data_IF_901021267612
#
_entry.id   IF_901021267612
#
_cell.length_a   1.000
_cell.length_b   1.000
_cell.length_c   1.000
_cell.angle_alpha   90.00
_cell.angle_beta   90.00
_cell.angle_gamma   90.00
#
_symmetry.space_group_name_H-M   'P 1'
#
loop_
_entity.id
_entity.type
_entity.pdbx_description
1 polymer ?
#
# COMPACT_ATOMS: atom_id res chain seq x y z
N UNK A 1 27.57 29.08 -9.01
CA UNK A 1 26.13 28.19 -9.43
C UNK A 1 26.63 26.88 -10.15
N UNK A 2 26.59 26.11 -9.20
CA UNK A 2 26.38 24.66 -9.68
C UNK A 2 25.14 24.20 -10.78
N UNK A 3 25.56 23.68 -11.51
CA UNK A 3 24.38 23.12 -12.67
C UNK A 3 24.13 21.59 -12.82
N UNK A 4 22.76 21.52 -12.31
CA UNK A 4 22.51 20.10 -12.34
C UNK A 4 22.59 19.66 -14.32
N UNK A 5 23.09 18.37 -14.83
CA UNK A 5 23.12 17.96 -16.10
C UNK A 5 21.98 17.61 -16.42
N UNK A 6 20.86 16.67 -15.18
CA UNK A 6 19.53 16.26 -15.40
C UNK A 6 18.83 16.67 -14.24
N UNK A 7 17.79 18.13 -14.16
CA UNK A 7 17.28 18.21 -12.98
C UNK A 7 16.52 17.43 -13.15
N UNK A 8 15.95 16.55 -13.50
CA UNK A 8 15.03 15.60 -13.29
C UNK A 8 14.72 14.51 -12.73
N UNK A 9 14.20 14.02 -11.69
CA UNK A 9 13.72 12.71 -11.30
C UNK A 9 13.28 12.13 -11.82
N UNK A 10 13.38 10.17 -12.66
CA UNK A 10 12.46 9.56 -13.08
C UNK A 10 12.32 8.53 -12.13
N UNK A 11 10.99 8.04 -12.76
CA UNK A 11 10.63 7.08 -12.15
C UNK A 11 9.72 5.89 -12.35
N UNK A 12 9.69 4.46 -12.31
CA UNK A 12 9.10 3.73 -13.02
C UNK A 12 7.62 2.57 -12.13
N UNK A 13 6.94 2.28 -12.86
CA UNK A 13 6.16 1.57 -11.91
C UNK A 13 6.19 0.17 -11.97
N UNK A 14 5.45 -1.19 -11.94
CA UNK A 14 6.45 -2.16 -12.43
C UNK A 14 5.90 -2.72 -13.70
N UNK A 15 5.49 -1.96 -14.14
CA UNK A 15 4.93 -2.04 -15.81
C UNK A 15 5.95 -1.04 -16.75
N UNK A 16 7.40 -0.80 -15.85
CA UNK A 16 8.08 0.18 -17.22
C UNK A 16 7.15 1.62 -17.38
N UNK A 17 5.98 2.11 -16.94
CA UNK A 17 5.85 3.51 -17.22
C UNK A 17 6.39 4.38 -16.19
N UNK A 18 6.88 5.53 -17.01
CA UNK A 18 8.12 6.06 -16.35
C UNK A 18 7.37 7.58 -16.24
N UNK A 19 7.45 7.91 -14.67
CA UNK A 19 6.82 9.46 -14.45
C UNK A 19 8.18 9.93 -14.48
N UNK A 20 8.00 11.45 -14.21
CA UNK A 20 9.09 12.20 -13.34
C UNK A 20 8.66 13.52 -13.00
N UNK A 21 9.73 14.09 -12.05
CA UNK A 21 9.74 15.13 -11.29
C UNK A 21 11.18 16.34 -11.36
N UNK A 22 10.97 17.34 -11.70
CA UNK A 22 11.89 18.11 -12.00
C UNK A 22 12.22 18.66 -10.74
N UNK A 23 13.77 19.28 -10.59
CA UNK A 23 13.72 19.70 -9.01
C UNK A 23 13.18 20.45 -8.65
N UNK A 24 13.11 20.90 -7.28
CA UNK A 24 12.14 21.75 -6.65
C UNK A 24 10.79 21.74 -7.47
N UNK A 25 10.10 20.55 -8.05
CA UNK A 25 8.81 20.30 -8.05
C UNK A 25 8.39 19.29 -7.14
N UNK A 26 6.99 18.74 -7.44
CA UNK A 26 6.66 18.21 -6.54
C UNK A 26 6.49 16.77 -6.62
N UNK A 27 6.73 15.63 -5.93
CA UNK A 27 6.26 14.28 -6.21
C UNK A 27 5.34 13.35 -5.23
N UNK A 28 4.44 13.19 -5.60
CA UNK A 28 2.87 13.15 -5.34
C UNK A 28 3.09 11.34 -4.71
N UNK A 29 3.03 11.07 -3.67
CA UNK A 29 2.58 9.61 -3.51
C UNK A 29 1.05 9.23 -3.34
N UNK A 30 0.14 8.67 -4.60
CA UNK A 30 -1.27 8.96 -4.51
C UNK A 30 -1.64 7.48 -3.73
N UNK A 31 -2.32 7.20 -2.56
CA UNK A 31 -2.68 6.45 -2.02
C UNK A 31 -3.89 5.30 -2.77
N UNK A 32 -4.12 4.35 -3.03
CA UNK A 32 -4.79 3.85 -3.76
C UNK A 32 -6.03 3.32 -2.91
N UNK A 33 -7.04 2.76 -3.20
CA UNK A 33 -7.77 1.87 -1.95
C UNK A 33 -7.36 0.72 -1.16
N UNK A 34 -7.47 1.27 -0.13
CA UNK A 34 -6.83 -0.10 1.35
C UNK A 34 -5.25 0.83 1.61
N UNK A 35 -4.79 1.80 1.06
CA UNK A 35 -3.78 2.50 1.42
C UNK A 35 -3.98 3.48 1.97
N UNK A 36 -2.87 4.08 2.89
CA UNK A 36 -2.86 5.43 2.78
C UNK A 36 -1.55 6.07 3.23
N UNK A 37 -1.44 7.33 2.87
CA UNK A 37 0.34 7.85 2.83
C UNK A 37 0.15 9.32 3.64
N UNK A 38 1.31 9.27 4.42
CA UNK A 38 1.47 10.56 4.86
C UNK A 38 2.81 11.10 5.27
N UNK A 39 2.72 12.42 5.01
CA UNK A 39 4.23 13.19 4.48
C UNK A 39 4.39 13.79 5.95
N UNK A 40 5.42 14.03 6.77
CA UNK A 40 5.81 14.46 7.97
C UNK A 40 7.71 14.78 7.91
N UNK A 41 7.88 16.05 7.60
CA UNK A 41 8.95 16.02 7.63
C UNK A 41 9.77 15.23 6.36
N UNK A 42 10.95 14.58 6.39
CA UNK A 42 11.59 14.17 6.00
C UNK A 42 11.40 12.30 5.00
N UNK A 43 9.99 12.71 5.98
CA UNK A 43 9.69 10.73 5.94
C UNK A 43 8.04 10.60 5.33
N UNK A 44 7.95 9.94 4.16
CA UNK A 44 7.14 9.17 3.83
C UNK A 44 6.10 7.85 4.30
N UNK A 45 4.93 8.22 5.44
CA UNK A 45 4.93 6.69 5.64
C UNK A 45 3.72 6.48 5.03
N UNK A 46 3.95 4.88 4.52
CA UNK A 46 2.72 4.00 3.71
C UNK A 46 2.08 3.13 4.27
N UNK A 47 1.03 2.96 4.77
CA UNK A 47 0.21 2.28 6.04
C UNK A 47 -0.91 1.76 4.98
N UNK A 48 -1.10 0.34 5.59
CA UNK A 48 -2.62 -0.07 5.16
C UNK A 48 -3.59 0.88 6.00
N UNK A 49 -4.49 0.55 4.94
CA UNK A 49 -6.21 0.53 6.18
C UNK A 49 -7.16 -0.43 6.48
N UNK A 50 -7.24 -0.60 7.14
CA UNK A 50 -7.98 -1.55 7.90
C UNK A 50 -9.36 -2.14 7.24
N UNK A 51 -9.71 -3.35 6.71
CA UNK A 51 -11.03 -3.57 5.92
C UNK A 51 -12.33 -3.45 6.87
N UNK A 52 -13.05 -2.93 6.37
CA UNK A 52 -14.40 -3.17 6.69
C UNK A 52 -15.09 -3.50 5.77
N UNK A 53 -16.76 -3.86 6.06
CA UNK A 53 -18.03 -4.33 5.15
C UNK A 53 -17.85 -3.26 3.89
N UNK A 54 -17.68 -2.11 4.29
CA UNK A 54 -17.60 -1.36 3.25
C UNK A 54 -16.69 -0.59 2.56
N UNK A 55 -15.41 -1.25 2.86
CA UNK A 55 -14.02 -0.18 2.58
C UNK A 55 -13.05 -1.38 2.71
N UNK A 56 -12.85 -1.64 1.21
CA UNK A 56 -11.11 -2.26 0.73
C UNK A 56 -10.02 -1.93 1.81
N UNK A 57 -9.50 -2.70 2.64
CA UNK A 57 -8.16 -2.37 2.63
C UNK A 57 -7.42 -3.94 3.89
N UNK A 58 -6.89 -3.37 4.30
CA UNK A 58 -6.06 -5.03 5.19
C UNK A 58 -6.61 -5.66 6.33
N UNK A 59 -6.62 -7.01 6.75
CA UNK A 59 -7.31 -7.43 7.24
C UNK A 59 -6.20 -8.74 8.14
N UNK A 60 -7.17 -8.43 9.33
CA UNK A 60 -6.07 -9.58 10.43
C UNK A 60 -7.11 -10.96 10.58
N UNK A 61 -6.91 -12.30 10.39
CA UNK A 61 -7.98 -13.13 10.43
C UNK A 61 -7.49 -13.79 11.94
N UNK A 62 -8.71 -14.12 12.16
CA UNK A 62 -8.45 -14.67 13.57
C UNK A 62 -8.32 -16.48 13.79
N UNK A 63 -7.26 -16.63 14.39
CA UNK A 63 -6.77 -17.88 14.34
C UNK A 63 -7.95 -18.82 14.97
N UNK A 64 -8.55 -18.67 15.53
CA UNK A 64 -9.87 -20.01 16.06
C UNK A 64 -10.57 -20.47 14.65
N UNK A 65 -10.73 -19.94 13.52
CA UNK A 65 -11.45 -19.61 12.60
C UNK A 65 -11.32 -20.03 11.26
N UNK A 66 -9.62 -19.09 10.87
CA UNK A 66 -8.87 -19.50 10.13
C UNK A 66 -7.46 -19.84 9.93
N UNK A 67 -6.86 -20.28 9.24
CA UNK A 67 -5.10 -20.87 9.28
C UNK A 67 -4.84 -19.85 7.77
N UNK A 68 -3.95 -19.12 7.98
CA UNK A 68 -3.35 -18.28 7.26
C UNK A 68 -2.07 -18.56 7.54
N UNK A 69 -1.41 -19.43 6.05
CA UNK A 69 0.14 -19.18 5.99
C UNK A 69 0.46 -18.93 4.59
N UNK A 70 1.76 -18.14 4.70
CA UNK A 70 2.44 -17.31 3.43
C UNK A 70 1.36 -16.61 2.52
N UNK A 71 -0.09 -16.13 3.09
CA UNK A 71 -1.00 -15.49 2.58
C UNK A 71 -2.01 -16.22 2.37
N UNK A 72 -2.20 -17.74 2.01
CA UNK A 72 -3.16 -18.61 2.24
C UNK A 72 -3.68 -18.72 3.06
N UNK A 73 -5.09 -18.00 3.16
CA UNK A 73 -6.25 -18.24 3.92
C UNK A 73 -6.97 -19.66 3.73
N UNK A 74 -7.16 -20.25 4.91
CA UNK A 74 -8.04 -21.75 4.85
C UNK A 74 -8.93 -21.24 6.24
N UNK A 75 -9.93 -22.04 5.95
CA UNK A 75 -11.11 -22.04 7.03
C UNK A 75 -10.59 -23.79 7.86
N UNK A 76 -10.24 -23.16 8.89
CA UNK A 76 -9.86 -24.20 9.65
C UNK A 76 -10.64 -24.58 10.44
N UNK A 77 -11.85 -23.98 10.77
CA UNK A 77 -13.24 -24.50 11.57
C UNK A 77 -14.23 -23.87 11.22
N UNK A 78 -15.12 -24.78 10.65
CA UNK A 78 -16.61 -24.18 10.59
C UNK A 78 -17.10 -24.54 11.68
N UNK A 79 -17.73 -23.07 12.20
CA UNK A 79 -18.60 -23.30 13.04
C UNK A 79 -19.80 -23.08 12.72
N UNK A 80 -20.39 -23.74 11.56
CA UNK A 80 -21.41 -23.21 10.93
C UNK A 80 -22.65 -23.78 11.62
N UNK A 81 -22.56 -24.04 12.80
CA UNK A 81 -23.21 -23.88 13.88
C UNK A 81 -24.67 -25.39 13.36
N UNK A 82 -25.40 -24.96 14.23
CA UNK A 82 -26.37 -26.09 14.12
C UNK A 82 -27.17 -25.39 12.52
N UNK A 83 -27.19 -26.78 12.27
CA UNK A 83 -28.44 -26.35 11.00
C UNK A 83 -29.92 -27.27 11.23
#
# INVERSE_FOLDING_TARGET
TSKLANPTIFFTDETSTQGQVSLEGTLEFLAGEGLNTVANGNKLTISGELASNSNIGVAKFNSNNFDVTSGDVEISTIDGGSF
#
